data_IF_425576441537
#
_entry.id   IF_425576441537
#
_cell.length_a   1.000
_cell.length_b   1.000
_cell.length_c   1.000
_cell.angle_alpha   90.00
_cell.angle_beta   90.00
_cell.angle_gamma   90.00
#
_symmetry.space_group_name_H-M   'P 1'
#
loop_
_entity.id
_entity.type
_entity.pdbx_description
1 polymer ?
#
# COMPACT_ATOMS: atom_id res chain seq x y z
N UNK A 1 2.30 4.58 7.63
CA UNK A 1 3.69 4.16 7.47
C UNK A 1 4.10 5.56 8.08
N UNK A 2 3.34 6.81 7.49
CA UNK A 2 3.98 8.50 8.17
C UNK A 2 3.92 8.17 9.39
N UNK A 3 2.70 7.79 10.18
CA UNK A 3 2.35 7.48 11.52
C UNK A 3 3.06 7.08 12.28
N UNK A 4 4.16 5.97 11.66
CA UNK A 4 4.67 5.35 12.43
C UNK A 4 5.95 6.11 12.64
N UNK A 5 6.71 7.11 11.80
CA UNK A 5 7.59 7.71 11.75
C UNK A 5 7.56 8.98 12.60
N UNK A 6 6.25 9.28 12.57
CA UNK A 6 6.39 10.49 13.27
C UNK A 6 5.48 9.83 14.90
N UNK A 7 5.23 9.09 15.07
CA UNK A 7 5.35 8.35 16.51
C UNK A 7 6.63 8.18 17.05
N UNK A 8 7.52 7.75 16.47
CA UNK A 8 8.75 7.03 16.80
C UNK A 8 9.80 8.44 17.34
N UNK A 9 9.77 8.64 16.19
CA UNK A 9 10.29 10.66 15.86
C UNK A 9 10.58 11.32 17.22
N UNK A 10 8.62 11.28 17.61
CA UNK A 10 8.27 12.16 19.20
C UNK A 10 8.58 11.60 20.29
N UNK A 11 8.48 10.22 20.44
CA UNK A 11 8.98 9.42 21.56
C UNK A 11 10.53 9.36 21.35
N UNK A 12 11.60 9.27 20.68
CA UNK A 12 12.88 9.20 20.54
C UNK A 12 13.34 10.64 21.12
N UNK A 13 12.98 11.51 20.83
CA UNK A 13 13.06 13.37 21.03
C UNK A 13 12.45 12.91 22.66
N UNK A 14 11.26 13.01 23.12
CA UNK A 14 10.75 13.11 24.35
C UNK A 14 11.95 12.03 24.87
N UNK A 15 11.84 11.02 25.09
CA UNK A 15 12.93 9.89 25.94
C UNK A 15 14.26 10.63 26.04
N UNK A 16 14.86 11.13 25.09
CA UNK A 16 16.21 11.51 24.71
C UNK A 16 16.07 13.17 26.06
N UNK A 17 15.33 13.92 25.64
CA UNK A 17 15.07 14.79 25.92
C UNK A 17 14.88 14.72 27.93
N UNK A 18 14.22 13.86 28.25
CA UNK A 18 14.16 13.20 29.52
C UNK A 18 15.61 13.06 30.44
N UNK A 19 16.17 11.76 29.15
CA UNK A 19 17.33 11.56 29.96
C UNK A 19 18.29 12.48 30.32
N UNK A 20 18.25 13.59 29.23
CA UNK A 20 19.22 14.37 29.94
C UNK A 20 19.19 15.52 30.76
N UNK A 21 17.80 15.55 31.52
CA UNK A 21 17.12 16.23 32.46
C UNK A 21 17.62 15.35 33.91
N UNK A 22 17.30 14.21 33.67
CA UNK A 22 17.11 13.40 34.84
C UNK A 22 18.22 12.79 34.78
N UNK A 23 19.72 13.20 34.48
CA UNK A 23 20.83 12.49 34.91
C UNK A 23 21.47 13.14 36.11
N UNK A 24 20.49 13.63 37.27
CA UNK A 24 20.93 14.52 38.77
C UNK A 24 20.46 13.19 39.50
N UNK A 25 22.28 13.63 40.52
CA UNK A 25 21.83 11.82 41.15
C UNK A 25 21.06 11.51 41.82
N UNK A 26 20.40 10.44 41.97
CA UNK A 26 18.86 10.36 42.73
C UNK A 26 19.40 9.09 43.56
N UNK A 27 19.51 8.84 45.06
CA UNK A 27 19.83 8.13 45.60
C UNK A 27 18.82 6.68 46.24
N UNK A 28 17.85 7.12 45.85
CA UNK A 28 16.67 6.22 45.83
C UNK A 28 15.65 5.60 44.85
N UNK A 29 15.72 6.30 44.29
CA UNK A 29 14.88 6.01 43.22
C UNK A 29 15.33 4.54 42.12
N UNK A 30 15.66 3.24 41.86
CA UNK A 30 16.04 2.29 41.55
C UNK A 30 16.60 2.55 40.26
N UNK A 31 17.93 2.34 39.74
CA UNK A 31 18.61 2.55 38.51
C UNK A 31 18.07 1.67 37.55
N UNK A 32 17.16 0.55 37.81
CA UNK A 32 16.60 0.09 36.50
C UNK A 32 15.34 0.85 35.61
N UNK A 33 14.73 1.74 36.62
CA UNK A 33 13.88 2.81 35.69
C UNK A 33 14.58 3.63 34.57
N UNK A 34 15.33 4.09 34.95
CA UNK A 34 16.50 4.95 34.31
C UNK A 34 16.95 4.16 33.05
N UNK A 35 17.75 2.66 33.53
CA UNK A 35 17.81 1.82 32.42
C UNK A 35 17.04 1.66 31.23
N UNK A 36 15.70 0.88 32.04
CA UNK A 36 14.51 0.81 31.21
C UNK A 36 14.44 2.19 30.13
N UNK A 37 13.99 3.23 30.70
CA UNK A 37 13.79 4.45 29.71
C UNK A 37 15.31 4.63 28.70
N UNK A 38 16.79 4.19 29.21
CA UNK A 38 17.56 3.89 28.15
C UNK A 38 17.68 3.14 27.34
N UNK A 39 16.80 2.01 27.56
CA UNK A 39 17.17 1.10 26.39
C UNK A 39 15.49 1.51 25.53
N UNK A 40 14.65 2.03 26.02
CA UNK A 40 13.63 2.41 25.40
C UNK A 40 13.82 3.77 24.27
N UNK A 41 14.62 4.81 24.87
CA UNK A 41 15.05 5.73 23.92
C UNK A 41 16.00 5.02 22.94
N UNK A 42 16.85 4.10 22.72
CA UNK A 42 17.57 3.27 22.00
C UNK A 42 16.40 3.04 21.00
N UNK A 43 15.48 1.99 21.49
CA UNK A 43 14.80 1.16 20.37
C UNK A 43 13.95 2.22 19.93
N UNK A 44 12.94 3.31 20.50
CA UNK A 44 12.24 4.34 19.30
C UNK A 44 13.24 5.25 18.25
N UNK A 45 14.68 5.28 18.80
CA UNK A 45 15.58 6.21 17.39
C UNK A 45 15.59 5.08 16.43
N UNK A 46 15.89 3.71 16.79
CA UNK A 46 16.35 2.58 15.81
C UNK A 46 15.26 2.36 14.87
N UNK A 47 13.67 2.34 15.31
CA UNK A 47 12.39 2.15 14.84
C UNK A 47 12.30 3.55 13.97
N UNK A 48 12.59 4.62 14.85
CA UNK A 48 12.43 5.64 13.61
C UNK A 48 13.54 5.64 12.38
N UNK A 49 14.66 5.24 12.38
CA UNK A 49 15.67 5.11 11.34
C UNK A 49 15.11 4.11 10.16
N UNK A 50 14.65 2.78 11.16
CA UNK A 50 14.49 1.76 9.86
C UNK A 50 12.85 2.26 9.38
N UNK A 51 12.07 2.81 9.85
CA UNK A 51 10.23 2.94 9.43
C UNK A 51 10.95 4.33 8.28
N UNK A 52 12.08 5.04 8.72
CA UNK A 52 12.39 6.49 7.32
C UNK A 52 13.12 5.65 6.62
N UNK A 53 14.06 4.76 6.37
CA UNK A 53 14.50 3.82 5.48
C UNK A 53 13.67 3.05 4.27
N UNK A 54 12.54 1.97 5.47
CA UNK A 54 11.44 1.52 4.31
C UNK A 54 10.72 2.80 3.70
N UNK A 55 10.46 3.88 4.20
CA UNK A 55 9.35 5.31 3.81
C UNK A 55 10.39 4.95 2.28
N UNK A 56 11.73 5.56 2.69
CA UNK A 56 12.68 5.81 1.28
C UNK A 56 12.78 5.02 0.24
N UNK A 57 12.80 3.31 1.09
CA UNK A 57 12.77 2.37 -0.28
C UNK A 57 11.33 2.08 -0.43
N UNK A 58 10.29 2.38 -0.52
CA UNK A 58 8.86 2.44 -0.76
C UNK A 58 8.53 3.33 -1.84
N UNK A 59 9.27 4.62 -1.70
CA UNK A 59 9.44 6.04 -2.84
C UNK A 59 10.54 5.31 -3.95
N UNK A 60 10.96 4.54 -3.55
CA UNK A 60 12.22 4.14 -4.31
C UNK A 60 11.96 3.21 -5.45
N UNK A 61 11.39 2.25 -4.72
CA UNK A 61 10.62 0.87 -5.46
C UNK A 61 9.41 1.46 -6.35
N UNK A 62 8.36 2.40 -6.02
CA UNK A 62 7.43 2.73 -6.71
C UNK A 62 6.35 2.12 -5.65
N UNK A 63 5.66 2.47 -5.89
CA UNK A 63 4.09 2.25 -5.19
C UNK A 63 2.89 2.07 -6.31
N UNK A 64 2.25 0.87 -6.54
CA UNK A 64 1.33 0.75 -7.43
C UNK A 64 -0.05 1.18 -6.55
N UNK A 65 -0.87 2.24 -7.44
CA UNK A 65 -2.05 3.15 -6.61
C UNK A 65 -2.71 2.58 -8.20
N UNK A 66 -4.77 2.57 -7.80
CA UNK A 66 -5.39 2.00 -8.28
C UNK A 66 -6.64 3.48 -8.00
N UNK A 67 -6.94 4.29 -8.82
CA UNK A 67 -7.81 5.38 -8.37
C UNK A 67 -9.35 4.99 -8.91
N UNK A 68 -10.13 4.65 -8.06
CA UNK A 68 -11.37 4.19 -8.04
C UNK A 68 -12.28 5.42 -7.91
N UNK A 69 -12.22 6.08 -9.06
CA UNK A 69 -13.69 7.00 -9.62
C UNK A 69 -14.79 6.46 -9.29
N UNK A 70 -15.90 7.52 -7.89
CA UNK A 70 -16.99 7.11 -8.01
C UNK A 70 -18.02 8.19 -8.89
N UNK A 71 -17.30 9.15 -9.43
CA UNK A 71 -17.90 10.61 -10.12
C UNK A 71 -17.88 11.42 -9.51
N UNK A 72 -18.67 11.56 -8.10
CA UNK A 72 -18.22 12.86 -6.83
C UNK A 72 -17.34 12.82 -5.94
N UNK A 73 -16.55 11.63 -5.84
CA UNK A 73 -15.64 10.91 -4.89
C UNK A 73 -14.29 10.35 -5.54
N UNK A 74 -13.25 10.65 -5.63
CA UNK A 74 -11.62 9.81 -5.75
C UNK A 74 -11.26 8.99 -4.91
N UNK A 75 -11.48 7.80 -5.01
CA UNK A 75 -10.55 6.96 -3.95
C UNK A 75 -9.00 6.62 -4.69
N UNK A 76 -8.00 7.51 -4.10
CA UNK A 76 -6.72 7.21 -4.09
C UNK A 76 -6.65 5.49 -3.05
N UNK A 77 -6.34 4.29 -3.59
CA UNK A 77 -5.86 3.08 -2.96
C UNK A 77 -4.56 3.45 -3.38
N UNK A 78 -3.78 3.05 -2.38
CA UNK A 78 -2.01 2.61 -2.75
C UNK A 78 -1.95 0.97 -1.77
N UNK A 79 -1.44 0.26 -3.07
CA UNK A 79 -1.24 -1.12 -3.13
C UNK A 79 0.41 -1.10 -2.66
N UNK A 80 0.68 -1.55 -1.58
CA UNK A 80 2.11 -2.06 -1.53
C UNK A 80 2.48 -3.37 -2.10
N UNK A 81 2.62 -3.57 -3.02
CA UNK A 81 2.81 -5.45 -3.22
C UNK A 81 4.08 -5.83 -2.11
N UNK A 82 5.17 -5.41 -1.62
CA UNK A 82 5.89 -5.90 -1.36
C UNK A 82 5.18 -6.21 0.42
N UNK A 83 5.57 -7.51 1.08
CA UNK A 83 5.19 -8.04 2.18
C UNK A 83 6.10 -7.40 3.42
N UNK A 84 7.55 -6.58 2.28
CA UNK A 84 8.81 -6.62 3.61
C UNK A 84 7.86 -5.28 4.61
N UNK A 85 7.90 -4.40 4.41
CA UNK A 85 7.83 -3.03 5.30
C UNK A 85 6.35 -3.45 6.63
N UNK A 86 5.31 -4.16 5.72
CA UNK A 86 4.46 -4.23 6.81
C UNK A 86 4.98 -5.75 7.83
N UNK A 87 5.83 -6.94 7.43
CA UNK A 87 6.54 -7.50 7.92
C UNK A 87 7.59 -6.99 9.28
N UNK A 88 8.19 -5.99 8.81
CA UNK A 88 9.35 -5.44 9.39
C UNK A 88 8.52 -4.58 10.78
N UNK A 89 7.68 -3.50 10.20
CA UNK A 89 6.75 -3.06 11.49
C UNK A 89 6.24 -3.32 12.15
N UNK A 90 5.58 -4.75 11.94
CA UNK A 90 5.17 -6.03 12.50
C UNK A 90 5.81 -6.45 13.74
N UNK A 91 7.04 -6.03 13.61
CA UNK A 91 8.26 -7.15 14.13
C UNK A 91 8.62 -5.99 15.73
N UNK A 92 8.38 -4.66 14.84
CA UNK A 92 8.88 -3.80 15.69
C UNK A 92 7.88 -3.30 16.66
N UNK A 93 6.23 -3.42 16.30
CA UNK A 93 5.11 -2.93 17.31
C UNK A 93 5.79 -4.16 18.02
N UNK A 94 5.98 -5.63 17.87
CA UNK A 94 5.88 -6.76 18.61
C UNK A 94 7.41 -6.49 19.67
N UNK A 95 8.17 -6.06 19.34
CA UNK A 95 9.59 -5.14 20.24
C UNK A 95 9.34 -4.64 21.71
N UNK A 96 8.33 -3.23 20.62
CA UNK A 96 8.07 -2.31 21.54
C UNK A 96 6.67 -3.02 22.64
N UNK A 97 5.88 -3.87 22.74
CA UNK A 97 5.02 -4.62 22.85
C UNK A 97 5.99 -5.28 24.28
N UNK A 98 6.90 -5.93 24.26
CA UNK A 98 7.32 -6.66 24.90
C UNK A 98 8.34 -5.76 25.67
N UNK A 99 8.69 -4.45 25.39
CA UNK A 99 9.41 -3.89 26.20
C UNK A 99 8.56 -3.28 27.40
N UNK A 100 7.15 -2.76 26.73
CA UNK A 100 6.17 -2.31 27.49
C UNK A 100 5.85 -3.30 28.46
N UNK A 101 5.43 -4.29 28.14
CA UNK A 101 5.38 -5.53 29.43
C UNK A 101 6.75 -5.14 30.47
N UNK A 102 7.65 -5.49 29.97
CA UNK A 102 9.12 -5.24 30.97
C UNK A 102 9.05 -3.91 31.86
N UNK A 103 8.70 -3.08 31.40
CA UNK A 103 8.56 -1.52 31.99
C UNK A 103 7.44 -1.63 32.99
N UNK A 104 6.61 -2.51 32.75
CA UNK A 104 5.12 -2.27 33.31
C UNK A 104 5.68 -3.08 34.69
N UNK A 105 6.44 -4.51 34.44
CA UNK A 105 6.30 -5.15 35.47
C UNK A 105 7.81 -4.49 36.39
N UNK A 106 8.37 -3.64 36.03
CA UNK A 106 9.77 -2.49 36.56
C UNK A 106 8.96 -1.66 37.67
N UNK A 107 7.53 -0.74 36.82
CA UNK A 107 6.71 0.26 37.51
C UNK A 107 5.61 -0.07 38.13
N UNK A 108 5.28 -1.11 38.41
CA UNK A 108 3.83 -1.85 39.28
C UNK A 108 4.30 -2.57 40.35
N UNK A 109 5.17 -3.23 40.78
CA UNK A 109 5.56 -4.08 41.56
C UNK A 109 5.51 -3.44 43.16
N UNK A 110 5.47 -2.27 43.38
CA UNK A 110 5.31 -1.74 44.79
C UNK A 110 5.03 -0.52 44.62
N UNK A 111 3.37 0.03 45.09
CA UNK A 111 2.71 1.00 45.43
C UNK A 111 3.51 1.93 46.06
N UNK A 112 4.22 1.73 47.13
CA UNK A 112 4.97 2.43 48.28
C UNK A 112 6.51 3.03 47.85
N UNK A 113 7.10 2.21 47.40
CA UNK A 113 8.46 2.61 46.64
C UNK A 113 7.82 3.74 45.32
N UNK A 114 7.11 3.27 44.43
CA UNK A 114 6.84 3.95 43.73
C UNK A 114 5.56 5.75 43.81
N UNK A 115 5.62 5.47 44.84
CA UNK A 115 5.20 7.02 45.50
C UNK A 115 6.65 7.47 45.94
N UNK A 116 7.06 7.25 46.64
CA UNK A 116 8.41 7.79 47.13
C UNK A 116 9.30 8.05 45.76
N UNK A 117 9.61 6.77 44.46
CA UNK A 117 10.02 7.65 42.93
C UNK A 117 9.49 8.82 42.54
N UNK A 118 8.06 8.75 42.92
CA UNK A 118 6.79 9.82 42.45
C UNK A 118 7.38 11.62 42.88
N UNK A 119 7.78 11.38 44.37
CA UNK A 119 7.84 12.30 44.79
C UNK A 119 9.21 12.95 44.60
N UNK A 120 10.68 11.61 44.25
CA UNK A 120 11.98 12.54 44.42
C UNK A 120 12.04 13.25 42.74
N UNK A 121 11.25 12.26 41.64
CA UNK A 121 11.14 12.42 40.52
C UNK A 121 10.02 12.40 39.18
N UNK A 122 9.29 12.96 39.91
CA UNK A 122 7.85 13.34 39.23
C UNK A 122 8.00 13.58 37.93
N UNK A 123 8.90 13.98 37.04
CA UNK A 123 8.89 14.16 35.44
C UNK A 123 8.80 12.63 34.99
N UNK A 124 10.51 12.40 35.64
CA UNK A 124 10.34 10.50 34.87
C UNK A 124 9.30 10.19 35.46
N UNK A 125 8.60 9.66 36.58
CA UNK A 125 7.48 9.00 36.58
C UNK A 125 6.45 9.11 35.89
N UNK A 126 6.00 10.08 35.21
CA UNK A 126 5.11 10.68 34.95
C UNK A 126 5.35 10.10 33.23
N UNK A 127 6.36 10.69 32.73
CA UNK A 127 7.01 10.40 31.21
C UNK A 127 6.69 8.58 31.31
N UNK A 128 7.34 7.91 32.20
CA UNK A 128 7.46 6.61 32.12
C UNK A 128 6.22 5.94 32.30
N UNK A 129 5.03 6.73 32.93
CA UNK A 129 3.65 6.36 32.73
C UNK A 129 2.86 6.40 31.41
N UNK A 130 3.09 7.40 30.70
CA UNK A 130 2.12 7.81 30.00
C UNK A 130 3.46 7.30 28.09
N UNK A 131 4.40 6.80 28.53
CA UNK A 131 5.32 5.85 27.38
C UNK A 131 4.70 4.29 27.69
N UNK A 132 4.09 3.98 28.60
CA UNK A 132 3.36 2.57 29.10
C UNK A 132 2.13 2.72 28.43
N UNK A 133 1.47 3.63 28.77
CA UNK A 133 0.00 3.75 27.77
C UNK A 133 0.03 3.89 26.39
N UNK A 134 1.16 4.88 25.86
CA UNK A 134 1.63 4.77 24.39
C UNK A 134 1.91 3.53 23.85
N UNK A 135 2.67 2.80 24.87
CA UNK A 135 2.94 1.07 24.47
C UNK A 135 2.21 0.42 24.10
N UNK A 136 0.66 0.58 25.17
CA UNK A 136 -0.05 -0.50 25.01
C UNK A 136 -1.33 0.15 24.07
N UNK A 137 -0.64 1.33 23.88
CA UNK A 137 -1.96 1.29 22.57
C UNK A 137 -1.18 1.17 21.16
N UNK A 138 0.51 0.32 20.92
CA UNK A 138 0.80 -0.26 19.80
C UNK A 138 0.21 -1.36 19.76
N UNK A 139 -0.05 -2.05 20.83
CA UNK A 139 -1.21 -3.93 20.41
C UNK A 139 -2.43 -3.48 19.33
N UNK A 140 -3.05 -2.17 19.31
CA UNK A 140 -4.13 -2.25 18.68
C UNK A 140 -3.47 -1.38 17.34
N UNK A 141 -2.24 -0.86 17.00
CA UNK A 141 -1.81 -0.87 15.89
C UNK A 141 -1.26 -1.99 15.29
N UNK A 142 -0.36 -3.11 16.35
CA UNK A 142 -0.18 -4.35 15.89
C UNK A 142 -0.89 -4.82 15.29
N UNK A 143 -2.31 -5.50 16.07
CA UNK A 143 -3.57 -5.65 15.60
C UNK A 143 -3.99 -5.73 13.99
N UNK A 144 -4.42 -4.27 13.86
CA UNK A 144 -4.64 -4.06 12.54
C UNK A 144 -3.83 -3.92 11.38
N UNK A 145 -2.64 -3.76 11.89
CA UNK A 145 -1.60 -4.15 11.08
C UNK A 145 -1.13 -5.57 10.49
N UNK A 146 -1.82 -6.35 11.39
CA UNK A 146 -2.18 -8.01 11.17
C UNK A 146 -3.05 -8.36 10.41
N UNK A 147 -4.35 -7.94 11.04
CA UNK A 147 -5.48 -7.87 9.91
C UNK A 147 -5.41 -7.08 8.53
N UNK A 148 -4.78 -6.13 8.18
CA UNK A 148 -4.64 -5.93 6.95
C UNK A 148 -3.58 -6.77 6.28
N UNK A 149 -2.65 -7.11 6.74
CA UNK A 149 -1.88 -8.09 5.79
C UNK A 149 -2.56 -9.63 5.56
N UNK A 150 -3.41 -9.87 6.52
CA UNK A 150 -4.22 -11.42 6.12
C UNK A 150 -5.22 -11.03 5.19
N UNK A 151 -6.14 -10.16 5.70
CA UNK A 151 -7.08 -10.31 5.11
C UNK A 151 -7.58 -8.50 4.38
N UNK A 152 -6.73 -8.32 4.15
CA UNK A 152 -5.95 -7.01 3.45
C UNK A 152 -6.76 -7.39 1.72
N UNK A 153 -5.99 -8.22 1.29
CA UNK A 153 -6.25 -8.40 -0.29
C UNK A 153 -7.61 -9.14 0.02
N UNK A 154 -7.84 -9.98 0.80
CA UNK A 154 -9.48 -10.87 0.60
C UNK A 154 -10.30 -9.92 0.28
N UNK A 155 -10.38 -8.61 1.46
CA UNK A 155 -11.23 -7.69 1.58
C UNK A 155 -11.29 -6.69 0.43
N UNK A 156 -10.29 -6.55 0.03
CA UNK A 156 -9.92 -5.78 -1.37
C UNK A 156 -10.59 -6.33 -2.50
N UNK A 157 -10.75 -8.05 -2.71
CA UNK A 157 -10.96 -8.59 -3.64
C UNK A 157 -12.29 -8.81 -3.67
N UNK A 158 -12.84 -9.18 -2.18
CA UNK A 158 -14.50 -9.20 -1.91
C UNK A 158 -15.23 -7.96 -2.12
N UNK A 159 -14.56 -6.43 -2.08
CA UNK A 159 -14.82 -5.06 -1.73
C UNK A 159 -15.46 -5.15 -3.55
N UNK A 160 -14.17 -5.45 -4.66
CA UNK A 160 -14.05 -5.51 -6.06
C UNK A 160 -15.49 -5.86 -6.33
N UNK A 161 -15.60 -7.38 -6.50
CA UNK A 161 -16.26 -8.08 -7.09
C UNK A 161 -17.99 -7.85 -6.40
N UNK A 162 -18.11 -7.62 -5.50
CA UNK A 162 -19.54 -7.60 -4.34
C UNK A 162 -20.27 -6.18 -4.60
N UNK A 163 -19.05 -4.91 -4.55
CA UNK A 163 -19.70 -3.42 -4.50
C UNK A 163 -19.85 -3.42 -6.61
N UNK A 164 -21.72 -3.33 -6.86
CA UNK A 164 -21.67 -2.53 -7.99
C UNK A 164 -20.87 -1.31 -8.36
N UNK A 165 -20.30 -0.46 -7.69
CA UNK A 165 -19.98 0.81 -7.93
C UNK A 165 -18.64 0.49 -8.15
N UNK A 166 -17.43 -0.35 -7.71
CA UNK A 166 -16.37 -0.40 -8.47
C UNK A 166 -16.34 -1.42 -9.44
N UNK A 167 -17.15 -2.35 -9.79
CA UNK A 167 -17.12 -3.09 -10.97
C UNK A 167 -17.62 -1.98 -12.62
N UNK A 168 -18.40 -0.86 -12.35
CA UNK A 168 -18.54 0.12 -12.76
C UNK A 168 -17.24 0.75 -13.51
N UNK A 169 -16.09 0.48 -12.71
CA UNK A 169 -14.92 1.39 -13.59
C UNK A 169 -13.58 0.45 -13.35
N UNK A 170 -13.86 -0.77 -13.03
CA UNK A 170 -13.15 -1.81 -13.29
C UNK A 170 -12.21 -1.48 -14.86
N UNK A 171 -11.41 -0.98 -15.24
CA UNK A 171 -11.28 -1.16 -17.10
C UNK A 171 -11.22 -2.75 -17.19
N UNK A 172 -11.79 -3.67 -18.05
CA UNK A 172 -12.71 -4.71 -18.07
C UNK A 172 -10.73 -5.76 -17.98
N UNK A 173 -10.72 -6.39 -17.00
CA UNK A 173 -9.51 -6.90 -16.50
C UNK A 173 -8.90 -7.22 -18.27
N UNK A 174 -7.78 -6.57 -18.40
CA UNK A 174 -7.13 -7.24 -19.49
C UNK A 174 -5.96 -8.42 -19.50
N UNK A 175 -7.02 -9.08 -18.75
CA UNK A 175 -6.51 -10.83 -18.74
C UNK A 175 -7.26 -11.45 -19.90
N UNK A 176 -7.69 -11.01 -20.86
CA UNK A 176 -8.44 -11.42 -21.79
C UNK A 176 -7.08 -10.11 -23.30
N UNK A 177 -5.99 -11.41 -23.30
CA UNK A 177 -5.01 -10.72 -24.24
C UNK A 177 -5.29 -10.78 -25.36
N UNK A 178 -6.23 -9.85 -26.66
CA UNK A 178 -6.33 -10.32 -27.59
C UNK A 178 -5.11 -9.58 -28.41
N UNK A 179 -5.38 -10.77 -29.31
CA UNK A 179 -3.75 -11.31 -30.19
C UNK A 179 -3.44 -9.91 -30.76
N UNK A 180 -2.17 -9.02 -30.56
CA UNK A 180 -2.12 -7.80 -31.52
C UNK A 180 -1.12 -8.64 -32.47
N UNK A 181 -1.05 -7.98 -33.41
CA UNK A 181 -0.32 -7.97 -34.58
C UNK A 181 0.19 -6.65 -35.37
N UNK A 182 1.21 -6.78 -35.85
CA UNK A 182 1.90 -5.84 -36.78
C UNK A 182 1.08 -5.45 -38.03
N UNK A 183 1.05 -4.42 -38.76
CA UNK A 183 0.15 -4.40 -39.87
C UNK A 183 0.34 -5.51 -40.82
N UNK A 184 2.02 -6.11 -40.77
CA UNK A 184 2.51 -6.82 -42.20
C UNK A 184 1.40 -8.13 -41.54
N UNK A 185 1.79 -8.62 -40.22
CA UNK A 185 0.88 -10.00 -39.66
C UNK A 185 -0.26 -10.09 -40.01
N UNK A 186 -1.30 -9.11 -39.72
CA UNK A 186 -2.62 -8.85 -39.88
C UNK A 186 -2.57 -9.10 -41.52
N UNK A 187 -2.23 -8.76 -42.36
CA UNK A 187 -2.61 -8.66 -43.55
C UNK A 187 -2.31 -9.96 -44.32
N UNK A 188 -0.89 -10.71 -43.29
CA UNK A 188 -1.42 -11.97 -43.58
C UNK A 188 -1.92 -12.92 -43.14
N UNK A 189 -2.24 -12.87 -41.88
CA UNK A 189 -3.67 -13.46 -41.45
C UNK A 189 -5.36 -13.25 -42.28
N UNK A 190 -5.37 -12.00 -42.35
CA UNK A 190 -6.16 -11.81 -43.82
C UNK A 190 -6.43 -12.58 -44.88
N UNK A 191 -4.67 -12.66 -45.17
CA UNK A 191 -4.88 -13.49 -46.73
C UNK A 191 -4.62 -15.17 -46.43
N UNK A 192 -4.54 -15.56 -45.18
CA UNK A 192 -5.12 -17.28 -44.67
C UNK A 192 -6.22 -17.56 -44.94
N UNK A 193 -6.89 -16.61 -44.19
CA UNK A 193 -9.02 -16.69 -43.76
C UNK A 193 -9.47 -16.30 -45.24
N UNK A 194 -8.47 -16.40 -46.49
CA UNK A 194 -8.91 -16.31 -47.98
C UNK A 194 -10.16 -14.79 -47.80
N UNK A 195 -10.03 -13.84 -47.02
CA UNK A 195 -10.34 -13.02 -47.43
C UNK A 195 -9.66 -11.04 -47.70
N UNK A 196 -10.26 -10.82 -48.05
CA UNK A 196 -9.06 -9.35 -48.95
C UNK A 196 -9.47 -7.93 -47.50
N UNK A 197 -8.10 -7.34 -47.71
CA UNK A 197 -7.95 -5.97 -46.68
C UNK A 197 -8.66 -5.25 -48.15
N UNK A 198 -9.75 -4.38 -48.40
CA UNK A 198 -10.41 -3.31 -49.27
C UNK A 198 -8.83 -2.69 -49.93
N UNK A 199 -8.96 -1.58 -50.36
CA UNK A 199 -7.91 -0.85 -51.05
C UNK A 199 -7.49 -0.08 -50.29
N UNK A 200 -8.40 0.49 -48.73
CA UNK A 200 -7.52 1.45 -47.54
C UNK A 200 -8.64 0.80 -46.34
N UNK A 201 -7.38 -0.73 -45.98
CA UNK A 201 -7.50 -0.89 -44.55
C UNK A 201 -7.27 -0.01 -43.10
N UNK A 202 -8.19 0.46 -42.39
CA UNK A 202 -8.35 1.42 -41.62
C UNK A 202 -9.24 1.44 -40.16
N UNK A 203 -8.80 1.68 -39.23
CA UNK A 203 -9.20 1.96 -38.18
C UNK A 203 -10.41 2.33 -37.95
N UNK A 204 -11.68 1.70 -37.22
CA UNK A 204 -12.94 2.80 -37.63
C UNK A 204 -13.20 3.55 -36.35
N UNK A 205 -12.35 3.46 -35.16
CA UNK A 205 -12.67 4.45 -34.11
C UNK A 205 -11.60 5.48 -34.56
N UNK A 206 -10.51 5.72 -34.95
CA UNK A 206 -10.17 6.90 -34.96
C UNK A 206 -9.78 7.21 -37.02
N UNK A 207 -10.34 6.31 -37.29
CA UNK A 207 -10.34 6.93 -39.18
C UNK A 207 -9.23 7.26 -39.28
N UNK A 208 -7.82 6.66 -38.59
CA UNK A 208 -6.40 6.00 -39.58
C UNK A 208 -6.59 5.06 -40.33
N UNK A 209 -5.74 5.16 -41.05
CA UNK A 209 -5.41 3.80 -42.64
C UNK A 209 -3.80 3.13 -41.22
N UNK A 210 -4.08 2.17 -41.40
CA UNK A 210 -3.26 1.03 -40.98
C UNK A 210 -1.83 0.77 -41.75
N UNK A 211 -1.63 1.36 -43.02
CA UNK A 211 -0.66 2.02 -43.18
C UNK A 211 0.19 3.26 -43.07
N UNK A 212 -0.54 4.03 -42.21
CA UNK A 212 0.17 5.19 -42.04
C UNK A 212 1.38 5.39 -40.66
N UNK A 213 0.60 4.06 -39.87
CA UNK A 213 1.60 3.58 -38.70
C UNK A 213 1.73 2.15 -38.38
N UNK A 214 2.77 1.67 -39.24
CA UNK A 214 3.41 0.35 -39.15
C UNK A 214 3.57 -0.47 -37.91
N UNK A 215 3.71 0.60 -36.95
CA UNK A 215 4.40 0.24 -35.97
C UNK A 215 3.25 0.03 -35.09
N UNK A 216 2.25 0.71 -35.30
CA UNK A 216 1.02 0.78 -34.36
C UNK A 216 0.68 -1.23 -34.36
N UNK A 217 0.33 -1.62 -32.74
CA UNK A 217 -0.53 -3.21 -32.73
C UNK A 217 -1.81 -2.70 -33.57
N UNK A 218 -2.10 -3.95 -34.39
CA UNK A 218 -3.85 -3.98 -34.87
C UNK A 218 -4.15 -5.02 -34.25
N UNK A 219 -5.46 -4.99 -33.44
CA UNK A 219 -6.05 -5.68 -32.66
C UNK A 219 -7.39 -6.76 -33.63
N UNK A 220 -7.66 -7.57 -34.10
CA UNK A 220 -8.70 -8.26 -35.15
C UNK A 220 -9.86 -8.86 -33.78
N UNK A 221 -10.80 -8.59 -33.58
CA UNK A 221 -12.05 -8.85 -32.57
C UNK A 221 -12.24 -10.58 -33.21
N UNK A 222 -12.59 -11.75 -32.31
CA UNK A 222 -13.19 -12.55 -32.65
C UNK A 222 -14.56 -12.84 -33.35
N UNK A 223 -15.21 -11.59 -33.15
CA UNK A 223 -16.47 -11.48 -33.95
C UNK A 223 -16.13 -11.83 -35.45
N UNK A 224 -15.11 -11.46 -36.01
CA UNK A 224 -15.04 -11.10 -37.46
C UNK A 224 -13.47 -10.67 -37.72
N UNK A 225 -12.42 -11.32 -38.25
CA UNK A 225 -11.23 -10.26 -38.49
C UNK A 225 -11.43 -9.43 -39.20
N UNK A 226 -12.13 -8.87 -39.59
CA UNK A 226 -12.09 -7.54 -40.51
C UNK A 226 -12.56 -6.50 -39.49
N UNK A 227 -13.41 -6.75 -38.09
CA UNK A 227 -13.19 -5.83 -36.68
C UNK A 227 -11.99 -5.70 -36.53
N UNK A 228 -11.14 -4.44 -36.68
CA UNK A 228 -9.24 -4.82 -36.27
C UNK A 228 -9.91 -3.50 -36.04
N UNK A 229 -9.05 -3.01 -35.15
CA UNK A 229 -8.65 -1.59 -34.23
C UNK A 229 -7.15 -1.46 -34.24
N UNK A 230 -6.72 -0.61 -33.97
CA UNK A 230 -5.50 -0.03 -33.10
C UNK A 230 -5.45 -0.58 -31.22
N UNK A 231 -4.58 -0.86 -31.24
CA UNK A 231 -5.19 -1.38 -29.48
C UNK A 231 -5.03 -0.34 -28.66
N UNK A 232 -4.46 1.02 -28.78
CA UNK A 232 -5.02 1.97 -27.72
C UNK A 232 -6.55 2.28 -28.56
N UNK A 233 -7.26 2.22 -29.56
CA UNK A 233 -8.29 2.66 -29.37
C UNK A 233 -9.89 1.52 -29.25
N UNK A 234 -9.01 0.75 -29.46
CA UNK A 234 -10.17 -0.54 -28.83
C UNK A 234 -10.36 -0.53 -27.36
N UNK A 235 -9.06 -0.89 -26.76
CA UNK A 235 -8.73 -0.60 -25.32
C UNK A 235 -9.42 0.06 -24.85
N UNK A 236 -9.44 1.62 -25.28
CA UNK A 236 -10.16 2.45 -24.87
C UNK A 236 -12.12 2.18 -24.89
N UNK A 237 -12.23 2.05 -26.22
CA UNK A 237 -13.64 1.28 -26.17
C UNK A 237 -14.24 0.47 -25.39
N UNK A 238 -13.74 -0.68 -25.16
CA UNK A 238 -13.61 -1.60 -24.09
C UNK A 238 -14.09 -1.30 -22.94
N UNK A 239 -13.45 -0.32 -22.49
CA UNK A 239 -13.60 0.11 -20.76
C UNK A 239 -14.50 0.78 -20.88
N UNK A 240 -15.28 1.20 -22.13
CA UNK A 240 -16.59 1.87 -21.41
C UNK A 240 -18.01 0.93 -22.03
N UNK A 241 -17.63 -0.29 -23.15
CA UNK A 241 -18.07 -0.86 -23.72
C UNK A 241 -18.08 -2.17 -24.07
N UNK A 242 -18.82 -3.26 -23.79
CA UNK A 242 -18.73 -4.74 -23.88
C UNK A 242 -18.61 -5.38 -24.97
N UNK A 243 -18.74 -4.22 -25.90
CA UNK A 243 -19.47 -4.95 -27.52
C UNK A 243 -18.64 -4.68 -28.52
N UNK A 244 -18.61 -4.73 -29.53
CA UNK A 244 -17.73 -4.61 -30.82
C UNK A 244 -18.22 -3.35 -31.11
N UNK A 245 -17.36 -2.40 -31.57
CA UNK A 245 -18.12 -1.07 -32.21
C UNK A 245 -18.93 -1.23 -33.60
N UNK A 246 -18.22 -2.10 -34.21
CA UNK A 246 -19.25 -2.76 -35.49
C UNK A 246 -20.26 -3.01 -35.58
N UNK A 247 -20.01 -4.39 -35.38
CA UNK A 247 -21.40 -5.35 -34.68
C UNK A 247 -22.54 -5.54 -33.66
N UNK A 248 -21.56 -4.78 -32.47
CA UNK A 248 -22.17 -4.90 -31.57
C UNK A 248 -22.33 -6.27 -30.89
N UNK A 249 -22.07 -7.20 -31.29
CA UNK A 249 -21.64 -8.66 -30.62
C UNK A 249 -20.61 -8.74 -29.47
N UNK A 250 -20.90 -9.50 -28.55
CA UNK A 250 -20.09 -9.21 -27.20
C UNK A 250 -18.80 -9.85 -27.16
N UNK A 251 -17.75 -8.75 -27.22
CA UNK A 251 -16.17 -9.45 -27.40
C UNK A 251 -15.85 -10.23 -26.49
N UNK A 252 -15.97 -10.60 -24.86
CA UNK A 252 -16.22 -11.48 -23.67
C UNK A 252 -17.55 -12.35 -23.90
N UNK A 253 -17.20 -13.76 -24.15
CA UNK A 253 -18.26 -14.71 -23.90
C UNK A 253 -17.97 -15.58 -22.59
#
# INVERSE_FOLDING_TARGET
>A
MSAYLMTYFFSSIITSFVITFTQQETLHCKKRMFLWLQVSSIFYLIACLISGALILRMRRVGMDYSIVDLGWFQCLFIIYQGNLPHIVLSFIDAAHLVLTILGSKEFFPDLQNLLMCYYEIPVLANIMFILLLLGYMYIIRWLVSIFHFKFGPVIWYWIRTRCPCFRRFDPVPMSVKLPGYTFGEYSTLIKSERKSLGSDPHCPICCESFLEKPEEIIVPLQCSVKHAYHEACISLWLSKHMECPMCKARVFQ
#
